data_IF_521833792292
#
_entry.id   IF_521833792292
#
_cell.length_a   1.000
_cell.length_b   1.000
_cell.length_c   1.000
_cell.angle_alpha   90.00
_cell.angle_beta   90.00
_cell.angle_gamma   90.00
#
_symmetry.space_group_name_H-M   'P 1'
#
loop_
_entity.id
_entity.type
_entity.pdbx_description
1 polymer ?
#
# COMPACT_ATOMS: atom_id res chain seq x y z
N UNK A 1 -22.16 -28.84 0.55
CA UNK A 1 -20.47 -29.23 0.51
C UNK A 1 -19.93 -28.93 2.26
N UNK A 2 -19.22 -29.80 2.29
CA UNK A 2 -18.11 -30.18 3.55
C UNK A 2 -17.09 -29.25 3.56
N UNK A 3 -17.25 -28.11 4.25
CA UNK A 3 -15.99 -27.07 4.54
C UNK A 3 -14.84 -28.58 5.28
N UNK A 4 -14.04 -28.68 4.31
CA UNK A 4 -12.82 -29.19 4.71
C UNK A 4 -12.08 -28.25 5.69
N UNK A 5 -11.72 -29.02 6.74
CA UNK A 5 -11.37 -28.66 8.33
C UNK A 5 -9.86 -27.73 7.27
N UNK A 6 -9.61 -26.52 7.84
CA UNK A 6 -8.24 -25.74 7.62
C UNK A 6 -7.79 -25.83 9.21
N UNK A 7 -6.44 -26.09 9.23
CA UNK A 7 -5.61 -26.06 10.21
C UNK A 7 -4.57 -25.34 9.77
N UNK A 8 -4.06 -24.52 11.22
CA UNK A 8 -2.84 -23.75 11.04
C UNK A 8 -1.88 -23.89 11.99
N UNK A 9 -0.85 -23.83 11.40
CA UNK A 9 0.92 -24.04 11.96
C UNK A 9 1.39 -22.84 12.67
N UNK A 10 1.83 -23.00 13.46
CA UNK A 10 2.92 -21.99 13.27
C UNK A 10 4.05 -22.17 13.38
N UNK A 11 5.04 -21.37 13.10
CA UNK A 11 6.44 -21.67 13.12
C UNK A 11 7.52 -20.39 13.46
N UNK A 12 8.42 -20.19 13.98
CA UNK A 12 8.71 -18.99 14.43
C UNK A 12 9.01 -18.00 15.15
N UNK A 13 7.78 -18.30 16.02
CA UNK A 13 7.16 -17.23 16.96
C UNK A 13 8.30 -16.20 17.48
N UNK A 14 8.24 -15.20 17.37
CA UNK A 14 8.92 -14.04 18.28
C UNK A 14 8.17 -13.25 18.55
N UNK A 15 8.11 -12.24 19.85
CA UNK A 15 7.64 -11.12 20.76
C UNK A 15 8.30 -10.27 20.46
N UNK A 16 8.44 -8.72 19.61
CA UNK A 16 8.95 -8.10 19.63
C UNK A 16 8.25 -6.96 20.51
N UNK A 17 8.96 -6.68 21.74
CA UNK A 17 8.66 -5.24 22.47
C UNK A 17 8.89 -4.02 21.56
N UNK A 18 9.90 -3.84 21.05
CA UNK A 18 9.82 -3.07 20.30
C UNK A 18 8.98 -1.98 19.29
N UNK A 19 8.25 -2.91 18.73
CA UNK A 19 6.79 -2.58 17.88
C UNK A 19 5.70 -2.87 18.22
N UNK A 20 5.50 -3.33 19.35
CA UNK A 20 4.33 -3.92 20.59
C UNK A 20 3.74 -4.87 19.25
N UNK A 21 4.60 -6.32 18.89
CA UNK A 21 3.65 -7.13 17.94
C UNK A 21 4.57 -8.58 18.16
N UNK A 22 3.86 -9.42 18.08
CA UNK A 22 4.44 -10.70 17.49
C UNK A 22 4.30 -11.16 16.13
N UNK A 23 5.30 -11.76 16.23
CA UNK A 23 5.72 -12.17 14.28
C UNK A 23 5.63 -13.74 14.49
N UNK A 24 5.52 -14.13 13.27
CA UNK A 24 5.21 -15.72 13.09
C UNK A 24 5.11 -15.40 11.71
N UNK A 25 5.76 -16.74 11.31
CA UNK A 25 5.30 -17.91 10.10
C UNK A 25 4.13 -18.68 10.42
N UNK A 26 3.18 -18.39 8.96
CA UNK A 26 1.99 -19.74 9.27
C UNK A 26 1.57 -20.39 8.52
N UNK A 27 2.09 -21.58 8.53
CA UNK A 27 1.59 -22.76 7.15
C UNK A 27 -0.06 -23.12 7.33
N UNK A 28 -0.78 -23.18 6.60
CA UNK A 28 -1.97 -23.22 6.23
C UNK A 28 -2.21 -24.32 5.46
N UNK A 29 -2.95 -25.53 6.47
CA UNK A 29 -3.09 -27.08 5.70
C UNK A 29 -4.61 -27.23 5.62
N UNK A 30 -4.73 -27.24 3.86
CA UNK A 30 -6.05 -27.00 3.43
C UNK A 30 -6.58 -28.18 2.54
N UNK A 31 -6.66 -29.15 2.96
CA UNK A 31 -6.56 -30.30 2.23
C UNK A 31 -8.08 -30.27 0.97
N UNK A 32 -7.44 -30.27 0.13
CA UNK A 32 -8.38 -30.84 -0.88
C UNK A 32 -9.57 -29.56 -1.05
N UNK A 33 -9.04 -28.07 -0.76
CA UNK A 33 -9.92 -26.57 -0.53
C UNK A 33 -8.79 -26.34 -1.54
N UNK A 34 -8.95 -25.24 -2.35
CA UNK A 34 -8.30 -23.96 -2.88
C UNK A 34 -7.26 -22.91 -1.80
N UNK A 35 -7.29 -21.99 -2.60
CA UNK A 35 -6.33 -21.07 -1.14
C UNK A 35 -7.42 -20.54 -0.36
N UNK A 36 -7.07 -20.49 0.91
CA UNK A 36 -7.94 -19.73 1.70
C UNK A 36 -7.83 -18.14 1.80
N UNK A 37 -9.10 -17.71 1.84
CA UNK A 37 -9.14 -15.88 2.05
C UNK A 37 -8.45 -15.56 3.22
N UNK A 38 -7.95 -14.33 2.74
CA UNK A 38 -6.63 -13.97 3.81
C UNK A 38 -8.03 -13.10 5.39
N UNK A 39 -9.19 -12.94 4.89
CA UNK A 39 -10.39 -12.52 5.95
C UNK A 39 -10.33 -13.67 7.03
N UNK A 40 -10.93 -14.66 6.48
CA UNK A 40 -10.97 -16.40 7.22
C UNK A 40 -9.55 -16.87 7.92
N UNK A 41 -8.37 -16.25 7.46
CA UNK A 41 -7.15 -16.49 8.09
C UNK A 41 -6.88 -15.73 8.95
N UNK A 42 -7.22 -14.43 9.25
CA UNK A 42 -7.48 -13.52 10.25
C UNK A 42 -8.44 -13.48 11.36
N UNK A 43 -9.68 -14.50 11.03
CA UNK A 43 -10.45 -14.77 11.95
C UNK A 43 -9.90 -15.93 12.97
N UNK A 44 -9.55 -17.31 12.39
CA UNK A 44 -9.05 -18.05 12.78
C UNK A 44 -7.49 -17.42 13.40
N UNK A 45 -6.62 -16.99 13.04
CA UNK A 45 -5.45 -16.95 14.10
C UNK A 45 -6.17 -15.66 15.45
N UNK A 46 -7.28 -15.07 14.90
CA UNK A 46 -7.67 -14.04 16.00
C UNK A 46 -8.64 -15.09 17.19
N UNK A 47 -9.17 -15.94 17.11
CA UNK A 47 -10.00 -17.22 17.94
C UNK A 47 -8.48 -17.43 18.39
N UNK A 48 -7.65 -18.47 17.52
CA UNK A 48 -6.38 -19.03 17.99
C UNK A 48 -5.26 -18.51 19.54
N UNK A 49 -5.23 -17.16 19.55
CA UNK A 49 -4.36 -15.96 20.07
C UNK A 49 -5.27 -15.31 20.62
N UNK A 50 -6.78 -15.14 21.02
CA UNK A 50 -7.69 -14.22 21.21
C UNK A 50 -7.09 -12.85 21.53
N UNK A 51 -6.77 -12.33 20.09
CA UNK A 51 -7.28 -11.19 19.84
C UNK A 51 -7.87 -10.66 18.62
N UNK A 52 -8.38 -9.19 18.61
CA UNK A 52 -9.45 -8.70 17.84
C UNK A 52 -8.60 -8.84 16.18
N UNK A 53 -9.71 -9.48 15.44
CA UNK A 53 -9.09 -9.64 14.24
C UNK A 53 -8.56 -8.07 13.48
N UNK A 54 -9.05 -7.11 14.23
CA UNK A 54 -8.30 -5.62 13.12
C UNK A 54 -6.61 -5.19 14.07
N UNK A 55 -6.51 -6.32 14.58
CA UNK A 55 -5.17 -6.83 15.46
C UNK A 55 -3.85 -7.27 14.62
N UNK A 56 -4.75 -8.05 14.07
CA UNK A 56 -4.13 -9.50 12.87
C UNK A 56 -3.77 -9.16 11.79
N UNK A 57 -2.38 -9.17 11.10
CA UNK A 57 -2.15 -8.59 9.64
C UNK A 57 -1.31 -9.99 9.13
N UNK A 58 -2.01 -10.06 7.71
CA UNK A 58 -1.43 -11.67 7.73
C UNK A 58 -1.11 -10.83 5.93
N UNK A 59 0.04 -11.87 5.21
CA UNK A 59 0.61 -10.74 4.40
C UNK A 59 1.66 -12.53 3.91
N UNK A 60 1.98 -12.16 2.24
CA UNK A 60 3.20 -12.80 1.80
C UNK A 60 2.90 -14.33 1.69
N UNK A 61 2.05 -14.57 1.45
CA UNK A 61 1.58 -16.46 1.22
C UNK A 61 1.54 -16.36 -0.17
N UNK A 62 2.40 -17.97 -0.30
CA UNK A 62 2.79 -18.91 -1.17
C UNK A 62 2.13 -20.22 -1.24
N UNK A 63 1.09 -19.85 -1.95
CA UNK A 63 0.58 -21.86 -2.31
C UNK A 63 1.81 -23.13 -2.51
N UNK A 64 2.64 -24.43 -1.99
CA UNK A 64 3.25 -24.87 -2.26
C UNK A 64 2.69 -25.57 -3.95
N UNK A 65 3.43 -26.12 -4.97
CA UNK A 65 3.08 -26.80 -5.93
C UNK A 65 2.58 -28.37 -5.62
N UNK A 66 1.51 -28.45 -6.37
CA UNK A 66 0.46 -29.83 -6.22
C UNK A 66 -0.27 -28.91 -4.66
N UNK A 67 -0.70 -27.96 -3.70
CA UNK A 67 -1.28 -27.65 -3.41
C UNK A 67 -1.31 -28.30 -1.87
N UNK A 68 -2.14 -28.16 -1.26
CA UNK A 68 -3.01 -28.38 0.46
C UNK A 68 -2.06 -27.76 1.15
N UNK A 69 -0.97 -26.95 0.80
CA UNK A 69 -0.39 -26.30 2.18
C UNK A 69 0.31 -24.85 1.31
N UNK A 70 -0.40 -23.84 2.25
CA UNK A 70 0.49 -22.11 2.12
C UNK A 70 0.90 -22.02 2.94
N UNK A 71 2.30 -21.43 2.56
CA UNK A 71 3.14 -20.48 3.64
C UNK A 71 2.91 -18.88 3.28
N UNK A 72 3.00 -18.62 4.62
CA UNK A 72 3.09 -16.72 5.19
C UNK A 72 3.10 -16.44 5.83
N UNK A 73 3.00 -15.47 6.38
CA UNK A 73 3.18 -14.81 7.60
C UNK A 73 2.03 -14.19 8.34
N UNK A 74 2.17 -13.46 9.51
CA UNK A 74 1.10 -12.76 10.38
C UNK A 74 1.96 -12.37 11.49
N UNK A 75 1.49 -10.96 11.41
CA UNK A 75 1.95 -10.15 12.68
C UNK A 75 0.73 -9.80 13.56
N UNK A 76 0.99 -9.91 14.98
CA UNK A 76 -0.17 -9.57 15.98
C UNK A 76 -0.26 -8.06 16.77
N UNK A 77 -0.82 -7.29 16.43
CA UNK A 77 -0.12 -5.92 17.10
C UNK A 77 -0.92 -6.34 19.07
N UNK A 78 -0.38 -5.63 19.50
CA UNK A 78 -1.19 -5.64 21.05
C UNK A 78 -2.13 -4.74 20.81
N UNK A 79 -1.93 -3.77 20.10
CA UNK A 79 -3.03 -2.33 19.86
C UNK A 79 -3.58 -2.14 18.35
N UNK A 80 -4.43 -1.68 18.21
CA UNK A 80 -4.95 -1.08 16.60
C UNK A 80 -4.25 0.06 16.46
N UNK A 81 -4.11 1.01 16.59
CA UNK A 81 -2.93 2.39 17.03
C UNK A 81 -1.53 1.92 16.43
N UNK A 82 -0.88 0.89 17.36
CA UNK A 82 0.58 0.49 16.89
C UNK A 82 0.75 -0.12 15.26
N UNK A 83 -0.22 -1.31 15.15
CA UNK A 83 -0.96 -1.51 13.71
C UNK A 83 -0.42 -0.51 12.79
N UNK A 84 -1.36 1.03 12.53
CA UNK A 84 -2.02 1.86 12.07
C UNK A 84 -0.58 2.80 12.15
N UNK A 85 0.52 2.66 13.29
CA UNK A 85 1.85 3.27 13.17
C UNK A 85 2.98 2.46 12.64
N UNK A 86 2.94 1.31 12.57
CA UNK A 86 4.26 0.85 12.11
C UNK A 86 3.39 -0.32 10.66
N UNK A 87 2.45 -0.41 10.52
CA UNK A 87 2.00 -0.83 9.12
C UNK A 87 2.81 0.25 7.97
N UNK A 88 3.15 -0.16 6.65
CA UNK A 88 3.30 0.40 5.44
C UNK A 88 2.06 1.11 5.05
N UNK A 89 1.71 1.81 4.40
CA UNK A 89 0.27 2.49 3.87
C UNK A 89 -0.27 2.02 3.05
N UNK A 90 0.83 1.04 2.45
CA UNK A 90 -0.19 0.05 1.09
C UNK A 90 -1.00 -0.95 1.96
N UNK A 91 -0.33 -1.74 2.85
CA UNK A 91 -1.36 -3.07 3.43
C UNK A 91 -2.37 -2.10 4.64
N UNK A 92 -2.10 -0.90 4.86
CA UNK A 92 -3.15 -0.23 5.87
C UNK A 92 -4.45 0.10 4.58
N UNK A 93 -4.34 0.42 3.23
CA UNK A 93 -5.28 0.57 2.04
C UNK A 93 -5.81 -0.58 1.86
N UNK A 94 -5.10 -2.00 1.54
CA UNK A 94 -5.48 -3.41 1.56
C UNK A 94 -6.53 -4.28 2.41
N UNK A 95 -6.22 -3.73 3.66
CA UNK A 95 -7.62 -3.97 4.97
C UNK A 95 -8.59 -3.12 4.32
N UNK A 96 -8.26 -2.42 4.43
CA UNK A 96 -9.66 -0.78 4.80
C UNK A 96 -9.38 -0.21 5.65
N UNK A 97 -8.51 0.19 6.79
CA UNK A 97 -8.15 0.61 7.74
C UNK A 97 -7.50 2.24 7.21
N UNK A 98 -6.88 2.21 5.73
CA UNK A 98 -6.46 3.42 5.52
C UNK A 98 -6.75 3.96 3.79
N UNK A 99 -6.82 5.12 4.26
CA UNK A 99 -7.01 6.30 2.68
C UNK A 99 -6.15 5.56 1.73
N UNK A 100 -6.64 5.39 0.46
CA UNK A 100 -5.51 5.50 -0.50
C UNK A 100 -4.72 7.07 -0.58
N UNK A 101 -3.25 7.02 -0.76
CA UNK A 101 -2.87 8.26 -1.09
C UNK A 101 -3.02 9.36 -2.25
N UNK A 102 -3.99 9.88 -2.91
CA UNK A 102 -3.88 10.15 -4.20
C UNK A 102 -3.06 11.36 -4.38
N UNK A 103 -1.66 10.54 -5.08
CA UNK A 103 -0.59 11.09 -5.23
C UNK A 103 -0.76 10.83 -6.89
N UNK A 104 -0.48 12.17 -7.96
CA UNK A 104 -0.42 12.73 -9.02
C UNK A 104 0.84 11.69 -9.30
N UNK A 105 0.68 11.05 -10.93
CA UNK A 105 1.65 9.78 -11.16
C UNK A 105 3.31 10.34 -10.90
N UNK A 106 4.02 9.30 -10.77
CA UNK A 106 5.36 9.99 -10.91
C UNK A 106 6.41 10.28 -11.57
N UNK A 107 5.15 9.99 -12.92
CA UNK A 107 5.87 11.13 -13.97
C UNK A 107 5.96 12.11 -14.03
N UNK A 108 4.37 12.79 -13.62
CA UNK A 108 4.19 14.20 -13.30
C UNK A 108 4.69 14.43 -12.05
N UNK A 109 5.57 13.90 -11.25
CA UNK A 109 6.31 14.46 -10.28
C UNK A 109 7.83 14.53 -10.58
N UNK A 110 8.65 13.84 -11.46
CA UNK A 110 9.56 13.66 -11.47
C UNK A 110 9.97 14.50 -13.32
N UNK A 111 8.95 14.11 -14.34
CA UNK A 111 9.18 14.16 -15.77
C UNK A 111 10.37 15.70 -15.86
N UNK A 112 11.06 15.59 -16.85
CA UNK A 112 11.62 16.94 -17.53
C UNK A 112 10.66 17.13 -18.68
N UNK A 113 10.68 18.48 -19.10
CA UNK A 113 10.61 18.75 -19.90
C UNK A 113 11.02 19.43 -20.94
N UNK A 114 12.44 18.78 -22.11
CA UNK A 114 12.51 19.32 -22.90
C UNK A 114 12.49 19.40 -24.11
N UNK A 115 11.02 17.94 -24.50
CA UNK A 115 10.52 17.85 -25.58
C UNK A 115 9.15 18.59 -26.19
N UNK A 116 8.49 18.71 -25.13
CA UNK A 116 6.82 19.00 -25.01
C UNK A 116 6.34 20.24 -25.00
N UNK A 117 7.04 21.00 -25.16
CA UNK A 117 6.86 23.06 -25.00
C UNK A 117 6.48 23.08 -26.74
N UNK A 118 7.31 22.40 -27.56
CA UNK A 118 6.76 23.68 -29.04
C UNK A 118 5.13 22.83 -29.95
N UNK A 119 5.44 21.50 -29.49
CA UNK A 119 4.03 21.04 -30.11
C UNK A 119 2.79 21.52 -29.50
N UNK A 120 2.87 21.50 -28.05
CA UNK A 120 1.79 21.89 -27.24
C UNK A 120 1.34 23.23 -27.36
N UNK A 121 2.12 24.47 -27.69
CA UNK A 121 2.15 25.85 -27.60
C UNK A 121 1.34 26.23 -29.02
N UNK A 122 1.96 25.05 -30.28
CA UNK A 122 1.46 25.20 -32.10
C UNK A 122 -0.19 24.89 -31.55
N UNK A 123 -0.36 23.38 -31.09
CA UNK A 123 -1.97 23.20 -31.06
C UNK A 123 -2.54 24.01 -30.07
N UNK A 124 -2.10 25.29 -28.75
CA UNK A 124 -2.87 25.57 -27.98
C UNK A 124 -3.45 27.23 -28.82
N UNK A 125 -2.40 27.10 -29.56
CA UNK A 125 -2.83 28.86 -30.55
C UNK A 125 -3.36 28.47 -31.35
N UNK A 126 -4.21 27.43 -31.93
CA UNK A 126 -4.71 26.92 -32.65
C UNK A 126 -6.42 25.88 -31.98
N UNK A 127 -6.49 26.69 -31.21
CA UNK A 127 -7.88 26.04 -30.01
C UNK A 127 -8.17 24.58 -29.72
N UNK A 128 -7.34 24.06 -30.06
CA UNK A 128 -7.62 22.39 -30.43
C UNK A 128 -7.91 21.47 -29.00
N UNK A 129 -7.09 22.25 -27.82
CA UNK A 129 -7.02 21.64 -26.35
C UNK A 129 -7.05 22.30 -25.41
N UNK A 130 -7.86 22.20 -24.31
CA UNK A 130 -7.73 22.56 -23.31
C UNK A 130 -6.31 21.74 -22.14
N UNK A 131 -5.79 22.43 -21.93
CA UNK A 131 -4.20 21.55 -21.25
C UNK A 131 -4.19 22.09 -19.92
N UNK A 132 -4.60 20.82 -18.84
CA UNK A 132 -4.68 20.98 -17.56
C UNK A 132 -2.83 21.54 -16.91
N UNK A 133 -2.68 22.46 -16.94
CA UNK A 133 -1.43 22.77 -16.57
C UNK A 133 -1.00 22.75 -14.94
N UNK A 134 -0.78 21.48 -15.02
CA UNK A 134 0.07 20.75 -13.41
C UNK A 134 1.04 20.44 -13.55
N UNK A 135 1.76 20.30 -14.42
CA UNK A 135 2.71 19.30 -14.45
C UNK A 135 4.58 19.29 -14.53
N UNK A 136 5.27 20.19 -13.64
CA UNK A 136 6.56 20.67 -13.79
C UNK A 136 6.64 21.26 -12.19
N UNK A 137 6.53 20.48 -11.54
CA UNK A 137 6.80 21.15 -9.79
C UNK A 137 8.44 21.26 -9.44
N UNK A 138 8.70 19.82 -9.48
CA UNK A 138 10.45 19.72 -8.42
C UNK A 138 11.40 20.11 -9.55
N UNK A 139 11.47 20.60 -10.68
CA UNK A 139 12.81 20.82 -11.12
C UNK A 139 12.70 22.38 -12.01
N UNK A 140 11.06 22.81 -11.66
CA UNK A 140 11.12 24.36 -11.64
C UNK A 140 11.13 24.82 -10.44
N UNK A 141 11.34 24.63 -9.01
CA UNK A 141 11.42 25.19 -8.24
C UNK A 141 12.75 24.93 -7.49
N UNK A 142 13.77 23.80 -8.64
CA UNK A 142 14.84 24.09 -8.02
C UNK A 142 15.78 25.11 -8.84
N UNK A 143 15.32 25.76 -9.37
CA UNK A 143 15.97 27.07 -10.23
C UNK A 143 15.39 28.13 -9.76
N UNK A 144 14.44 28.52 -8.87
CA UNK A 144 14.29 29.66 -7.98
C UNK A 144 15.06 29.40 -6.62
N UNK A 145 15.68 30.53 -5.68
CA UNK A 145 15.60 30.50 -4.41
C UNK A 145 14.94 30.91 -3.29
N UNK A 146 14.81 30.44 -1.71
CA UNK A 146 14.23 31.52 -1.15
C UNK A 146 13.03 31.40 -1.41
N UNK A 147 11.71 33.11 -1.03
CA UNK A 147 10.27 32.49 -1.03
C UNK A 147 9.68 32.77 -2.82
N UNK A 148 10.34 32.69 -3.61
CA UNK A 148 9.77 32.38 -5.16
C UNK A 148 9.92 30.94 -5.04
N UNK A 149 10.32 30.01 -4.28
CA UNK A 149 9.78 29.00 -4.31
C UNK A 149 8.23 28.25 -3.89
N UNK A 150 7.42 29.39 -3.11
CA UNK A 150 6.33 29.06 -2.08
C UNK A 150 5.37 29.53 -3.15
N UNK A 151 5.67 30.89 -3.46
CA UNK A 151 4.79 31.91 -4.73
C UNK A 151 5.36 31.15 -6.03
N UNK A 152 4.13 30.38 -6.41
CA UNK A 152 4.19 29.65 -7.87
C UNK A 152 4.38 31.03 -8.71
N UNK A 153 4.20 30.95 -10.00
CA UNK A 153 4.42 31.78 -10.66
C UNK A 153 3.43 32.66 -10.67
N UNK A 154 3.27 33.74 -9.87
CA UNK A 154 3.00 35.28 -10.27
C UNK A 154 1.81 35.29 -11.64
N UNK A 155 0.77 34.85 -12.16
CA UNK A 155 0.00 35.31 -13.07
C UNK A 155 0.21 36.93 -13.43
N UNK A 156 0.95 37.73 -14.61
CA UNK A 156 0.56 38.80 -14.45
C UNK A 156 -0.23 38.97 -14.69
N UNK A 157 -1.28 39.55 -14.15
CA UNK A 157 -2.41 40.25 -14.78
C UNK A 157 -2.36 41.03 -15.81
N UNK A 158 -2.94 40.52 -16.51
CA UNK A 158 -3.22 41.55 -18.11
C UNK A 158 -4.73 42.70 -17.35
#
# INVERSE_FOLDING_TARGET
MADTPVTLRTRKFLRNPLLARKQMVVDVLHPNRANVSKDELRDRLSDLYKSNKDQVSVFGFRTQYGGGKSTGFALLYDSHEAMKKFEPNHRLVRIGAGTKVEKASRQQRTSIAQFMDYICIVMCVRGLIEYNTGKQRKNRSKKFRGVAKTKGPKKSKA
#
